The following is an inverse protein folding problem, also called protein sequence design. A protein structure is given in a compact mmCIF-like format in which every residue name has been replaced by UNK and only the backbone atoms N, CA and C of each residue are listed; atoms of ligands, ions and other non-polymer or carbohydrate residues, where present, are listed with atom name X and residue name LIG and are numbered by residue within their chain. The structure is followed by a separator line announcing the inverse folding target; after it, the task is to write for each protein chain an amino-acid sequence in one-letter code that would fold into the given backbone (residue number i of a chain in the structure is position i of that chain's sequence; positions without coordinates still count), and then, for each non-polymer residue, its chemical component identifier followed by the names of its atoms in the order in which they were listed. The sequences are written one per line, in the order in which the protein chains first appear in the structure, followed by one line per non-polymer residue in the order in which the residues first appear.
data_IF_517446876145
#
_entry.id   IF_517446876145
#
_cell.length_a   1.000
_cell.length_b   1.000
_cell.length_c   1.000
_cell.angle_alpha   90.00
_cell.angle_beta   90.00
_cell.angle_gamma   90.00
#
_symmetry.space_group_name_H-M   'P 1'
#
loop_
_entity.id
_entity.type
_entity.pdbx_description
1 polymer ?
#
# COMPACT_ATOMS: atom_id res chain seq x y z
N UNK A 1 11.04 -11.39 -4.33
CA UNK A 1 10.05 -10.58 -3.93
C UNK A 1 9.27 -12.01 -3.25
N UNK A 2 8.83 -11.62 -2.27
CA UNK A 2 7.73 -13.11 -1.17
C UNK A 2 6.91 -13.07 -2.36
N UNK A 3 6.17 -14.28 -2.69
CA UNK A 3 5.46 -14.86 -3.10
C UNK A 3 4.23 -14.30 -2.95
N UNK A 4 3.66 -14.10 -2.03
CA UNK A 4 2.23 -13.22 -1.05
C UNK A 4 2.36 -12.07 -1.46
N UNK A 5 3.40 -11.29 -1.99
CA UNK A 5 3.37 -9.68 -1.92
C UNK A 5 2.85 -9.19 -2.98
N UNK A 6 1.54 -7.91 -2.22
CA UNK A 6 1.02 -7.65 -2.91
C UNK A 6 1.99 -6.09 -4.10
N UNK A 7 2.02 -5.72 -4.65
CA UNK A 7 2.51 -4.54 -5.01
C UNK A 7 1.90 -3.06 -4.57
N UNK A 8 2.47 -2.58 -3.83
CA UNK A 8 1.56 -0.89 -3.89
C UNK A 8 2.15 0.49 -4.39
N UNK A 9 1.81 0.65 -5.26
CA UNK A 9 1.88 2.45 -5.76
C UNK A 9 1.30 3.55 -5.48
N UNK A 10 2.71 4.05 -5.19
CA UNK A 10 1.95 5.84 -4.22
C UNK A 10 3.00 5.58 -3.14
N UNK A 11 3.30 4.73 -2.65
CA UNK A 11 3.97 5.08 -0.63
C UNK A 11 5.77 5.74 -0.93
N UNK A 12 5.62 7.10 -0.40
CA UNK A 12 6.72 7.99 -0.71
C UNK A 12 7.70 7.62 0.63
N UNK A 13 9.16 7.67 -0.01
CA UNK A 13 10.01 7.17 0.95
C UNK A 13 11.11 8.04 1.35
N UNK A 14 11.78 8.37 2.30
CA UNK A 14 12.71 9.67 2.29
C UNK A 14 13.71 8.69 3.44
N UNK A 15 15.13 9.00 3.78
CA UNK A 15 16.28 7.94 4.29
C UNK A 15 17.08 9.21 4.72
N UNK A 16 17.51 8.89 6.02
CA UNK A 16 18.55 10.21 6.51
C UNK A 16 19.19 9.05 6.84
N UNK A 17 20.86 9.48 6.98
CA UNK A 17 21.77 9.11 6.96
C UNK A 17 22.20 9.64 8.36
N UNK A 18 22.47 8.46 9.44
CA UNK A 18 22.49 8.33 11.02
C UNK A 18 24.07 7.77 11.34
N UNK A 19 24.81 7.14 10.64
CA UNK A 19 25.92 6.79 10.77
C UNK A 19 26.70 7.12 9.71
N UNK A 20 27.82 7.77 9.29
CA UNK A 20 28.88 7.60 8.48
C UNK A 20 29.59 6.20 8.40
N UNK A 21 30.56 6.07 7.54
CA UNK A 21 31.35 4.79 7.29
C UNK A 21 32.15 4.51 8.14
N UNK A 22 32.92 5.46 9.41
CA UNK A 22 33.66 5.25 9.96
C UNK A 22 32.74 5.02 11.50
N UNK A 23 31.59 5.71 11.72
CA UNK A 23 31.00 5.39 12.66
C UNK A 23 30.07 3.84 12.73
N UNK A 24 29.95 3.60 11.06
CA UNK A 24 29.31 2.10 11.17
C UNK A 24 30.54 0.92 11.62
N UNK A 25 31.38 1.19 10.61
CA UNK A 25 32.50 0.51 11.48
C UNK A 25 33.13 0.04 12.54
N UNK A 26 33.12 1.24 13.28
CA UNK A 26 33.25 1.64 14.83
C UNK A 26 32.02 0.31 15.44
N UNK A 27 31.03 0.45 14.83
CA UNK A 27 29.56 0.15 15.74
C UNK A 27 30.06 -1.71 15.20
N UNK A 28 30.44 -1.86 14.38
CA UNK A 28 30.26 -3.40 13.68
C UNK A 28 31.58 -4.13 14.65
N UNK A 29 32.79 -2.84 14.85
CA UNK A 29 34.03 -3.45 15.84
C UNK A 29 33.49 -3.71 17.09
N UNK A 30 32.43 -3.58 17.89
CA UNK A 30 32.25 -2.71 18.95
C UNK A 30 32.95 -1.80 20.21
N UNK A 31 33.34 -0.76 19.17
CA UNK A 31 34.11 0.74 19.55
C UNK A 31 33.48 1.68 19.51
N UNK A 32 32.40 1.87 18.67
CA UNK A 32 31.46 2.91 18.69
C UNK A 32 30.84 3.38 20.27
N UNK A 33 30.93 4.82 20.57
CA UNK A 33 30.81 5.32 21.48
C UNK A 33 29.53 6.20 21.44
N UNK A 34 28.81 6.68 22.38
CA UNK A 34 27.19 7.69 21.88
C UNK A 34 28.66 9.53 22.83
N UNK A 35 27.60 10.19 22.39
CA UNK A 35 28.05 11.35 23.01
C UNK A 35 28.89 11.89 23.98
N UNK A 36 29.01 10.83 24.94
CA UNK A 36 29.23 10.75 26.71
C UNK A 36 30.44 9.48 26.90
N UNK A 37 30.96 9.30 25.41
CA UNK A 37 32.09 8.09 25.80
C UNK A 37 31.63 6.67 25.71
N UNK A 38 29.98 6.46 26.29
CA UNK A 38 29.38 4.86 26.60
C UNK A 38 29.77 4.01 25.31
N UNK A 39 29.74 2.77 25.02
CA UNK A 39 29.74 1.85 24.17
C UNK A 39 28.34 2.08 23.62
N UNK A 40 27.96 2.30 22.47
CA UNK A 40 27.23 1.81 21.58
C UNK A 40 26.88 -0.02 21.54
N UNK A 41 26.10 -0.50 22.18
CA UNK A 41 26.13 -1.99 21.82
C UNK A 41 24.89 -2.23 21.02
N UNK A 42 23.82 -1.15 21.30
CA UNK A 42 22.43 -1.47 20.12
C UNK A 42 22.28 -0.59 19.70
N UNK A 43 22.03 -0.41 18.36
CA UNK A 43 21.00 1.01 17.64
C UNK A 43 19.76 0.86 17.30
N UNK A 44 18.71 1.62 17.89
CA UNK A 44 17.53 1.37 18.60
C UNK A 44 17.12 2.57 17.42
N UNK A 45 15.92 2.42 16.95
CA UNK A 45 14.79 3.21 15.46
C UNK A 45 14.93 4.03 16.58
N UNK A 46 14.50 4.11 17.71
CA UNK A 46 13.73 4.80 18.87
C UNK A 46 14.40 6.26 19.11
N UNK A 47 15.66 5.67 19.04
CA UNK A 47 16.50 6.59 18.86
C UNK A 47 16.31 7.92 18.02
N UNK A 48 16.09 8.14 16.83
CA UNK A 48 15.88 8.89 15.49
C UNK A 48 14.56 8.93 15.23
N UNK A 49 13.43 8.41 16.25
CA UNK A 49 11.91 8.11 15.84
C UNK A 49 11.30 8.93 17.08
N UNK A 50 10.33 9.41 16.62
CA UNK A 50 9.17 10.34 17.96
C UNK A 50 7.62 9.30 17.61
N UNK A 51 7.25 9.07 18.42
CA UNK A 51 5.80 7.91 18.52
C UNK A 51 4.69 9.06 18.95
N UNK A 52 3.87 9.58 17.90
CA UNK A 52 2.52 10.17 17.97
C UNK A 52 1.78 9.11 19.34
N UNK A 53 1.89 9.09 20.32
CA UNK A 53 0.78 8.23 21.14
C UNK A 53 -0.88 8.06 20.75
N UNK A 54 -1.22 9.03 20.40
CA UNK A 54 -2.61 9.31 19.76
C UNK A 54 -2.86 8.27 18.65
N UNK A 55 -1.86 8.51 17.94
CA UNK A 55 -2.47 8.20 16.26
C UNK A 55 -1.37 6.81 16.09
N UNK A 56 0.03 6.22 17.28
CA UNK A 56 0.65 5.49 16.96
C UNK A 56 1.71 5.72 15.72
N UNK A 57 1.44 6.76 14.99
CA UNK A 57 2.53 7.08 14.06
C UNK A 57 3.66 7.17 14.37
N UNK A 58 5.00 6.94 13.97
CA UNK A 58 6.20 6.87 14.37
C UNK A 58 6.51 8.10 13.04
N UNK A 59 7.44 8.92 13.49
CA UNK A 59 8.20 9.95 12.50
C UNK A 59 9.69 10.30 12.78
N UNK A 60 10.44 10.55 11.88
CA UNK A 60 11.81 10.96 12.34
C UNK A 60 11.56 12.26 13.54
N UNK A 61 12.68 12.07 14.04
CA UNK A 61 12.74 13.41 15.29
C UNK A 61 13.14 14.31 14.56
N UNK A 62 12.92 15.75 14.50
CA UNK A 62 13.68 16.97 13.65
C UNK A 62 14.73 17.44 13.93
N UNK A 63 15.95 16.84 14.70
CA UNK A 63 17.21 16.94 14.66
C UNK A 63 17.93 15.74 13.91
N UNK A 64 17.07 15.14 13.51
CA UNK A 64 18.05 14.34 11.98
C UNK A 64 17.48 14.86 10.95
N UNK A 65 16.61 15.49 10.85
CA UNK A 65 16.23 16.14 9.00
C UNK A 65 17.03 16.77 8.19
N UNK A 66 18.15 17.17 9.15
CA UNK A 66 19.08 17.45 8.29
C UNK A 66 20.68 16.47 7.75
N UNK A 67 19.91 15.36 7.91
CA UNK A 67 20.41 13.87 7.41
C UNK A 67 20.01 13.56 6.54
N UNK A 68 18.72 14.05 5.58
CA UNK A 68 18.00 13.47 4.98
C UNK A 68 19.58 13.72 3.79
N UNK A 69 18.90 12.17 2.47
CA UNK A 69 19.41 12.14 1.58
C UNK A 69 18.70 12.21 0.40
N UNK A 70 19.18 12.73 -0.69
CA UNK A 70 18.23 13.28 -1.74
C UNK A 70 16.48 13.73 -1.39
N UNK A 71 15.84 13.82 -2.54
CA UNK A 71 14.26 13.94 -2.35
C UNK A 71 13.65 12.36 -1.97
N UNK A 72 12.36 12.61 -2.02
CA UNK A 72 11.50 11.58 -1.46
C UNK A 72 11.39 10.66 -2.79
N UNK A 73 11.56 9.52 -2.82
CA UNK A 73 11.63 8.60 -3.96
C UNK A 73 9.84 7.76 -3.52
N UNK A 74 8.99 7.56 -4.50
CA UNK A 74 7.76 6.99 -4.18
C UNK A 74 7.80 5.92 -5.05
N UNK A 75 7.11 4.91 -4.79
CA UNK A 75 6.98 3.15 -5.57
C UNK A 75 6.21 3.56 -6.24
N UNK A 76 6.35 2.77 -7.64
CA UNK A 76 5.99 2.59 -8.81
C UNK A 76 4.92 1.87 -9.06
N UNK A 77 4.24 1.11 -10.59
CA UNK A 77 3.60 0.15 -10.90
C UNK A 77 4.13 -0.90 -10.57
N UNK A 78 5.52 -1.46 -10.31
CA UNK A 78 6.04 -2.56 -9.90
C UNK A 78 6.31 -2.35 -8.17
N UNK A 79 5.64 -1.32 -7.50
CA UNK A 79 6.02 -1.53 -5.89
C UNK A 79 7.26 -1.11 -5.67
N UNK A 80 8.38 -0.51 -5.96
CA UNK A 80 9.72 -0.33 -5.97
C UNK A 80 10.01 1.43 -6.13
N UNK A 81 10.62 1.74 -4.79
CA UNK A 81 11.35 2.78 -4.39
C UNK A 81 12.69 2.77 -4.80
N UNK A 82 13.00 3.48 -5.28
CA UNK A 82 14.95 3.19 -5.27
C UNK A 82 15.93 4.37 -5.15
N UNK A 83 16.88 3.88 -3.92
CA UNK A 83 17.91 4.57 -4.16
C UNK A 83 18.94 4.37 -4.46
N UNK A 84 19.71 5.21 -5.00
CA UNK A 84 21.54 5.13 -5.80
C UNK A 84 22.11 5.82 -5.35
N UNK A 85 23.64 5.39 -5.74
CA UNK A 85 24.71 6.01 -5.70
C UNK A 85 24.74 6.56 -3.68
N UNK A 86 24.06 5.16 -2.43
CA UNK A 86 24.38 5.59 -1.44
C UNK A 86 25.57 5.94 -0.82
N UNK A 87 26.11 6.71 0.15
CA UNK A 87 27.71 6.41 0.63
C UNK A 87 27.48 5.28 1.23
N UNK A 88 28.44 4.69 2.23
CA UNK A 88 28.38 4.10 3.20
C UNK A 88 27.94 4.12 4.42
N UNK A 89 27.26 3.83 5.19
CA UNK A 89 26.60 4.03 6.28
C UNK A 89 25.27 3.67 7.02
N UNK A 90 24.97 4.02 7.56
CA UNK A 90 23.73 3.59 8.57
C UNK A 90 22.54 4.67 8.06
N UNK A 91 21.31 4.11 7.46
CA UNK A 91 20.40 5.28 7.65
C UNK A 91 18.82 4.64 8.12
N UNK A 92 18.02 5.98 8.77
CA UNK A 92 16.79 5.76 8.81
C UNK A 92 15.94 5.53 7.32
N UNK A 93 14.97 5.25 6.96
CA UNK A 93 14.23 5.25 6.26
C UNK A 93 12.72 4.83 6.90
N UNK A 94 12.07 6.12 6.30
CA UNK A 94 10.76 6.52 6.76
C UNK A 94 9.22 6.66 5.82
N UNK A 95 8.44 6.14 5.76
CA UNK A 95 7.60 6.61 4.65
C UNK A 95 6.72 7.79 5.31
N UNK A 96 6.90 8.76 4.12
CA UNK A 96 6.87 10.36 4.32
C UNK A 96 5.50 10.35 3.55
N UNK A 97 4.93 9.53 2.65
CA UNK A 97 3.64 9.64 1.73
C UNK A 97 2.75 8.24 1.88
N UNK A 98 1.76 8.17 2.57
CA UNK A 98 1.05 7.12 2.52
C UNK A 98 -0.51 6.71 1.47
N UNK A 99 -0.30 6.34 0.38
CA UNK A 99 -1.68 6.00 -0.21
C UNK A 99 -2.47 5.65 0.30
N UNK A 100 -3.43 6.28 -0.03
CA UNK A 100 -5.12 6.29 0.10
C UNK A 100 -5.54 4.37 0.91
N UNK A 101 -5.49 3.69 0.26
CA UNK A 101 -5.66 2.28 0.54
C UNK A 101 -4.93 1.68 1.53
N UNK A 102 -3.98 2.24 2.45
CA UNK A 102 -3.29 1.52 3.15
C UNK A 102 -3.64 2.79 4.59
N UNK A 103 -3.73 1.59 5.62
CA UNK A 103 -4.36 2.30 6.89
C UNK A 103 -3.79 2.17 7.97
N UNK A 104 -2.38 1.32 7.62
CA UNK A 104 -1.48 2.51 9.01
C UNK A 104 -0.16 1.96 7.81
N UNK A 105 0.59 2.91 7.49
CA UNK A 105 2.33 3.04 7.76
C UNK A 105 3.44 2.16 7.83
N UNK A 106 4.28 1.64 7.13
CA UNK A 106 5.25 0.81 7.49
C UNK A 106 5.92 2.15 8.89
N UNK A 107 6.14 0.91 9.60
CA UNK A 107 6.78 1.71 10.80
C UNK A 107 8.60 1.86 10.21
N UNK A 108 9.01 2.68 10.90
CA UNK A 108 10.61 3.36 10.45
C UNK A 108 11.35 1.94 10.42
N UNK A 109 12.51 2.20 9.52
CA UNK A 109 13.36 1.12 10.11
C UNK A 109 14.80 1.24 9.68
N UNK A 110 16.09 0.49 9.90
CA UNK A 110 17.16 0.86 10.03
C UNK A 110 17.82 0.11 8.81
N UNK A 111 18.67 0.59 7.71
CA UNK A 111 19.55 -0.26 6.75
C UNK A 111 20.87 0.14 6.69
N UNK A 112 21.60 -0.72 6.53
CA UNK A 112 23.10 -0.35 6.89
C UNK A 112 23.47 -0.68 5.43
N UNK A 113 24.25 0.20 4.69
CA UNK A 113 24.80 0.05 3.04
C UNK A 113 27.09 0.34 3.39
N UNK A 114 27.68 -0.82 3.49
CA UNK A 114 26.31 -2.24 3.54
C UNK A 114 25.98 -3.69 4.35
N UNK A 115 25.42 -4.21 4.33
CA UNK A 115 24.94 -5.32 4.99
C UNK A 115 25.56 -6.90 4.59
N UNK A 116 25.66 -7.25 5.90
CA UNK A 116 26.13 -8.66 5.51
C UNK A 116 25.34 -9.56 5.49
N UNK A 117 25.88 -10.72 4.36
CA UNK A 117 24.83 -11.30 3.65
C UNK A 117 24.68 -12.68 5.17
N UNK A 118 23.18 -12.52 4.91
CA UNK A 118 22.86 -13.92 6.14
C UNK A 118 22.84 -15.24 5.47
N UNK A 119 24.35 -16.00 5.30
CA UNK A 119 23.92 -16.90 4.36
C UNK A 119 23.47 -18.26 5.52
N UNK A 120 22.06 -19.02 4.84
CA UNK A 120 21.33 -19.74 5.42
C UNK A 120 22.10 -21.27 5.16
N UNK A 121 22.99 -21.42 3.98
CA UNK A 121 23.05 -22.45 3.54
C UNK A 121 24.77 -22.44 3.76
N UNK A 122 25.26 -21.79 4.33
CA UNK A 122 26.60 -22.25 4.73
C UNK A 122 27.17 -22.12 5.69
N UNK A 123 27.04 -22.55 7.04
CA UNK A 123 27.40 -22.53 8.78
C UNK A 123 28.83 -21.50 8.63
N UNK A 124 29.79 -21.84 7.95
CA UNK A 124 30.56 -21.44 8.15
C UNK A 124 31.35 -20.29 7.37
N UNK A 125 30.27 -19.88 6.54
CA UNK A 125 30.81 -18.19 6.35
C UNK A 125 29.57 -16.94 6.29
N UNK A 126 29.13 -17.33 7.28
CA UNK A 126 28.01 -16.48 7.85
C UNK A 126 28.86 -14.81 7.68
N UNK A 127 28.35 -13.67 7.23
CA UNK A 127 29.30 -12.38 7.27
C UNK A 127 29.97 -12.19 6.35
N UNK A 128 30.71 -13.34 5.39
CA UNK A 128 31.47 -12.90 4.65
C UNK A 128 31.88 -12.56 3.31
N UNK A 129 30.28 -12.64 3.28
CA UNK A 129 30.05 -11.25 1.73
C UNK A 129 28.99 -10.06 1.91
N UNK A 130 30.09 -9.15 1.74
CA UNK A 130 28.97 -7.80 1.59
C UNK A 130 27.64 -7.79 0.25
N UNK A 131 26.99 -7.09 0.89
CA UNK A 131 25.68 -6.94 0.28
C UNK A 131 25.71 -5.43 0.19
N UNK A 132 25.70 -5.19 -1.28
CA UNK A 132 25.77 -3.56 -1.35
C UNK A 132 24.47 -2.96 -1.98
N UNK A 133 24.08 -3.87 -2.91
CA UNK A 133 22.74 -3.94 -3.28
C UNK A 133 21.69 -4.49 -2.22
N UNK A 134 21.05 -3.54 -1.37
CA UNK A 134 20.24 -3.92 -0.42
C UNK A 134 18.82 -3.97 -0.54
N UNK A 135 18.09 -5.13 -0.46
CA UNK A 135 16.52 -5.08 -1.13
C UNK A 135 15.68 -5.43 0.26
N UNK A 136 15.19 -4.18 0.58
CA UNK A 136 13.98 -4.47 1.58
C UNK A 136 12.81 -4.80 1.59
N UNK A 137 11.93 -5.06 2.51
CA UNK A 137 9.95 -4.95 1.73
C UNK A 137 8.84 -4.77 3.06
N UNK A 138 9.19 -3.46 3.22
CA UNK A 138 8.53 -2.98 4.36
C UNK A 138 7.06 -3.32 3.98
N UNK A 139 5.72 -3.61 5.40
CA UNK A 139 4.77 -4.16 4.94
C UNK A 139 4.08 -3.27 5.31
N UNK A 140 3.27 -2.65 4.39
CA UNK A 140 1.76 -1.74 5.04
C UNK A 140 0.69 -2.54 5.21
N UNK A 141 -0.11 -1.92 6.02
CA UNK A 141 -1.47 -2.65 6.41
C UNK A 141 -2.50 -1.98 5.60
N UNK A 142 -3.59 -3.22 5.15
CA UNK A 142 -4.42 -2.43 4.10
C UNK A 142 -6.14 -3.15 4.86
N UNK A 143 -6.70 -2.35 4.72
CA UNK A 143 -8.27 -2.89 5.35
C UNK A 143 -8.93 -3.51 3.53
N UNK A 144 -9.48 -4.92 3.56
CA UNK A 144 -10.09 -4.87 2.66
C UNK A 144 -12.12 -5.14 3.27
N UNK A 145 -13.13 -5.04 2.30
CA UNK A 145 -14.36 -5.60 2.84
C UNK A 145 -14.75 -6.14 1.70
N UNK A 146 -16.16 -7.13 1.99
CA UNK A 146 -17.22 -7.62 1.00
C UNK A 146 -17.95 -6.40 1.04
N UNK A 147 -18.42 -6.44 -0.36
CA UNK A 147 -19.89 -5.68 -0.30
C UNK A 147 -20.52 -6.15 -1.34
N UNK A 148 -22.30 -6.03 -0.48
CA UNK A 148 -23.39 -6.91 -1.71
C UNK A 148 -24.19 -6.08 -1.53
N UNK A 149 -24.54 -6.25 -3.03
CA UNK A 149 -25.17 -4.83 -3.58
C UNK A 149 -26.86 -5.50 -3.58
N UNK A 150 -28.02 -5.75 -3.15
CA UNK A 150 -29.11 -6.00 -4.01
C UNK A 150 -30.23 -4.85 -4.56
N UNK A 151 -30.44 -5.28 -5.66
CA UNK A 151 -31.07 -4.64 -6.64
C UNK A 151 -32.82 -5.23 -6.73
N UNK A 152 -33.70 -4.26 -6.47
CA UNK A 152 -34.74 -4.52 -5.80
C UNK A 152 -35.83 -3.49 -6.88
N UNK A 153 -37.19 -4.10 -7.58
CA UNK A 153 -37.91 -3.15 -8.09
C UNK A 153 -39.30 -3.70 -7.37
N UNK A 154 -40.24 -2.55 -7.90
CA UNK A 154 -41.58 -2.85 -7.64
C UNK A 154 -42.30 -2.77 -8.75
N UNK A 155 -43.35 -3.78 -8.91
CA UNK A 155 -44.30 -4.19 -10.26
C UNK A 155 -45.68 -3.71 -9.90
N UNK A 156 -46.51 -2.99 -10.79
CA UNK A 156 -47.70 -2.49 -10.84
C UNK A 156 -48.05 -1.83 -9.23
N UNK A 157 -49.17 -1.90 -8.48
CA UNK A 157 -49.46 -1.49 -7.19
C UNK A 157 -48.93 -2.13 -5.76
N UNK A 158 -48.03 -2.97 -6.09
CA UNK A 158 -47.70 -3.94 -5.20
C UNK A 158 -46.65 -3.19 -4.32
N UNK A 159 -46.75 -3.43 -3.00
CA UNK A 159 -45.76 -3.01 -2.10
C UNK A 159 -44.25 -3.43 -1.40
N UNK A 160 -44.67 -4.79 -2.00
CA UNK A 160 -43.55 -5.99 -2.05
C UNK A 160 -42.19 -6.32 -3.04
N UNK A 161 -41.10 -5.59 -2.41
CA UNK A 161 -40.04 -4.97 -3.66
C UNK A 161 -39.54 -6.94 -3.92
N UNK A 162 -39.62 -6.90 -5.86
CA UNK A 162 -39.15 -7.94 -5.97
C UNK A 162 -37.58 -8.09 -6.59
N UNK A 163 -36.93 -8.97 -6.68
CA UNK A 163 -35.58 -9.10 -6.65
C UNK A 163 -35.76 -8.24 -8.62
N UNK A 164 -34.12 -8.09 -9.14
CA UNK A 164 -33.96 -7.72 -10.24
C UNK A 164 -33.03 -8.02 -10.52
N UNK A 165 -32.87 -9.41 -11.60
CA UNK A 165 -31.40 -10.39 -12.42
C UNK A 165 -31.14 -8.98 -13.55
N UNK A 166 -29.70 -9.80 -13.69
CA UNK A 166 -29.77 -8.93 -15.35
C UNK A 166 -29.28 -7.10 -15.31
N UNK A 167 -29.43 -6.40 -14.19
CA UNK A 167 -29.05 -4.89 -13.88
C UNK A 167 -27.93 -4.76 -13.78
N UNK A 168 -26.97 -4.36 -14.80
CA UNK A 168 -25.92 -3.60 -14.86
C UNK A 168 -24.91 -2.04 -14.11
N UNK A 169 -24.22 -2.69 -12.94
CA UNK A 169 -24.07 -1.94 -12.29
C UNK A 169 -21.95 -1.63 -12.01
N UNK A 170 -22.13 -0.36 -12.51
CA UNK A 170 -20.77 0.55 -12.19
C UNK A 170 -20.13 0.89 -10.73
N UNK A 171 -18.86 0.46 -10.31
CA UNK A 171 -18.83 1.28 -9.09
C UNK A 171 -17.49 2.57 -9.53
N UNK A 172 -17.99 3.63 -8.85
CA UNK A 172 -16.65 4.64 -9.21
C UNK A 172 -16.39 5.01 -7.91
N UNK A 173 -15.07 5.87 -8.18
CA UNK A 173 -14.76 6.42 -6.73
C UNK A 173 -14.02 7.71 -7.09
N UNK A 174 -14.25 8.50 -6.38
CA UNK A 174 -13.46 10.42 -6.16
C UNK A 174 -12.41 9.92 -6.28
N UNK A 175 -11.47 10.29 -7.01
CA UNK A 175 -9.89 10.38 -6.58
C UNK A 175 -9.48 11.69 -5.88
N UNK A 176 -8.20 11.62 -5.36
CA UNK A 176 -7.91 13.09 -4.80
C UNK A 176 -7.49 14.13 -5.59
N UNK A 177 -7.80 13.78 -6.95
CA UNK A 177 -7.77 14.97 -8.18
C UNK A 177 -9.00 15.82 -8.17
N UNK A 178 -10.31 14.61 -7.82
CA UNK A 178 -11.20 15.45 -7.64
C UNK A 178 -12.33 14.74 -9.08
N UNK A 179 -11.86 14.03 -9.57
CA UNK A 179 -12.58 12.98 -11.04
C UNK A 179 -13.00 11.71 -10.56
N UNK A 180 -13.69 11.21 -11.00
CA UNK A 180 -13.96 9.83 -11.01
C UNK A 180 -13.68 8.83 -11.68
N UNK A 181 -13.18 7.76 -11.24
CA UNK A 181 -12.56 6.48 -11.45
C UNK A 181 -13.33 5.37 -11.78
N UNK A 182 -13.41 4.53 -12.32
CA UNK A 182 -13.80 3.21 -12.34
C UNK A 182 -13.34 2.19 -11.02
N UNK A 183 -13.96 1.07 -9.95
CA UNK A 183 -13.37 0.19 -9.37
C UNK A 183 -13.02 -0.89 -10.34
N UNK A 184 -12.27 -0.90 -10.73
CA UNK A 184 -11.24 -2.11 -12.10
C UNK A 184 -12.19 -3.57 -12.18
N UNK A 185 -12.58 -3.77 -10.75
CA UNK A 185 -13.16 -5.10 -10.47
C UNK A 185 -14.42 -4.76 -10.07
N UNK A 186 -15.64 -3.87 -10.18
CA UNK A 186 -16.60 -3.70 -10.08
C UNK A 186 -17.23 -2.88 -11.83
N UNK A 187 -16.48 -3.03 -12.55
CA UNK A 187 -16.91 -2.85 -13.64
C UNK A 187 -18.10 -3.11 -14.53
N UNK A 188 -19.17 -3.14 -15.20
CA UNK A 188 -20.06 -3.74 -15.27
C UNK A 188 -20.70 -5.09 -14.99
N UNK A 189 -21.16 -5.16 -13.63
CA UNK A 189 -21.17 -6.30 -12.79
C UNK A 189 -22.85 -6.40 -12.40
N UNK A 190 -23.38 -7.62 -13.12
CA UNK A 190 -24.55 -7.96 -13.46
C UNK A 190 -25.40 -8.60 -11.98
N UNK A 191 -26.49 -8.00 -11.55
CA UNK A 191 -26.99 -8.68 -10.77
C UNK A 191 -27.54 -10.21 -11.02
N UNK A 192 -27.38 -10.98 -10.09
CA UNK A 192 -27.43 -12.26 -10.60
C UNK A 192 -29.29 -12.93 -9.75
N UNK A 193 -30.09 -14.13 -10.21
CA UNK A 193 -31.25 -14.03 -10.28
C UNK A 193 -32.36 -13.63 -8.83
N UNK A 194 -31.28 -13.73 -7.66
CA UNK A 194 -31.70 -13.24 -6.43
C UNK A 194 -31.48 -11.40 -6.00
N UNK A 195 -30.94 -11.04 -7.70
CA UNK A 195 -30.99 -9.44 -7.63
C UNK A 195 -29.48 -8.92 -7.21
N UNK A 196 -29.09 -9.75 -6.70
CA UNK A 196 -27.83 -9.40 -5.95
C UNK A 196 -26.42 -9.70 -6.51
N UNK A 197 -25.34 -8.02 -6.71
CA UNK A 197 -23.64 -8.15 -6.78
C UNK A 197 -22.85 -8.72 -5.36
N UNK A 198 -22.37 -9.42 -5.64
CA UNK A 198 -21.02 -9.29 -4.22
C UNK A 198 -19.96 -8.72 -4.91
N UNK A 199 -19.13 -8.04 -4.16
CA UNK A 199 -18.06 -7.82 -4.55
C UNK A 199 -17.08 -8.09 -3.26
N UNK A 200 -16.33 -9.05 -3.54
CA UNK A 200 -15.38 -9.25 -2.53
C UNK A 200 -13.69 -8.83 -2.44
N UNK A 201 -13.56 -8.56 -1.51
CA UNK A 201 -11.83 -7.85 -1.17
C UNK A 201 -11.76 -6.16 -1.32
N UNK A 202 -12.69 -5.84 -1.22
CA UNK A 202 -13.01 -4.08 -1.67
C UNK A 202 -11.64 -3.35 -0.62
N UNK A 203 -10.65 -2.72 -0.97
CA UNK A 203 -9.79 -1.93 -0.09
C UNK A 203 -10.70 -0.92 0.07
N UNK A 204 -10.75 -0.56 1.56
CA UNK A 204 -11.24 0.43 1.85
C UNK A 204 -10.16 1.68 1.84
N UNK A 205 -10.97 2.78 0.96
CA UNK A 205 -9.84 3.77 1.25
C UNK A 205 -11.40 4.77 1.89
N UNK A 206 -10.37 5.10 3.05
CA UNK A 206 -10.51 6.19 3.83
C UNK A 206 -11.72 7.44 4.05
N UNK A 207 -11.27 7.84 2.36
CA UNK A 207 -11.78 8.93 2.58
C UNK A 207 -12.76 9.15 1.05
N UNK A 208 -12.58 8.01 0.11
CA UNK A 208 -13.21 7.88 -0.64
C UNK A 208 -14.76 8.29 -1.30
N UNK A 209 -15.72 9.33 -1.59
CA UNK A 209 -16.60 9.10 -2.26
C UNK A 209 -17.27 7.86 -3.35
N UNK A 210 -17.91 7.23 -3.18
CA UNK A 210 -18.07 6.01 -3.80
C UNK A 210 -19.10 6.50 -4.86
N UNK A 211 -19.74 6.42 -6.18
CA UNK A 211 -20.95 6.23 -6.59
C UNK A 211 -21.35 5.20 -7.72
N UNK A 212 -22.34 4.87 -7.32
CA UNK A 212 -23.16 3.76 -7.76
C UNK A 212 -23.45 3.75 -9.31
N UNK A 213 -23.71 3.52 -9.98
CA UNK A 213 -24.22 4.01 -11.61
C UNK A 213 -24.87 2.63 -12.36
N UNK A 214 -26.28 2.48 -12.05
CA UNK A 214 -26.91 1.51 -12.93
C UNK A 214 -26.97 2.06 -14.54
N UNK A 215 -26.52 0.96 -15.25
CA UNK A 215 -26.46 1.55 -16.92
C UNK A 215 -27.60 0.54 -17.52
N UNK A 216 -28.62 1.43 -17.99
CA UNK A 216 -29.37 0.92 -18.94
C UNK A 216 -29.20 -0.01 -19.54
N UNK A 217 -30.17 -1.63 -19.48
CA UNK A 217 -29.80 -2.19 -20.08
C UNK A 217 -31.11 -1.70 -21.65
N UNK A 218 -30.16 -1.19 -22.50
CA UNK A 218 -30.76 -0.97 -24.11
C UNK A 218 -30.88 -2.86 -24.38
N UNK A 219 -32.51 -3.30 -24.03
CA UNK A 219 -32.84 -4.43 -25.36
C UNK A 219 -33.07 -3.90 -26.17
N UNK A 220 -32.57 -4.31 -27.10
CA UNK A 220 -32.68 -3.61 -28.59
C UNK A 220 -34.66 -5.05 -28.33
N UNK A 221 -35.56 -4.72 -28.42
CA UNK A 221 -36.35 -5.35 -28.94
C UNK A 221 -36.29 -5.78 -30.66
N UNK A 222 -35.62 -7.08 -31.14
CA UNK A 222 -35.57 -7.20 -32.44
C UNK A 222 -36.93 -6.82 -33.08
N UNK A 223 -37.34 -6.38 -33.41
CA UNK A 223 -39.27 -6.85 -34.54
C UNK A 223 -38.60 -7.99 -35.12
N UNK A 224 -39.79 -8.82 -34.79
CA UNK A 224 -40.04 -9.83 -35.98
C UNK A 224 -41.73 -9.62 -35.79
N UNK A 225 -42.20 -9.08 -36.59
CA UNK A 225 -43.49 -8.66 -37.52
C UNK A 225 -43.81 -9.93 -37.94
N UNK A 226 -45.00 -10.12 -38.09
CA UNK A 226 -45.99 -11.44 -39.09
C UNK A 226 -45.80 -12.94 -39.00
N UNK A 227 -47.24 -12.91 -38.58
CA UNK A 227 -48.29 -13.67 -39.88
C UNK A 227 -49.23 -13.97 -39.13
N UNK A 228 -50.56 -13.69 -39.24
CA UNK A 228 -51.61 -13.51 -39.73
C UNK A 228 -52.94 -13.42 -40.27
N UNK A 229 -53.61 -12.81 -40.93
CA UNK A 229 -55.40 -12.44 -41.07
C UNK A 229 -56.11 -13.78 -40.91
N UNK A 230 -57.17 -13.60 -40.23
CA UNK A 230 -58.76 -13.20 -40.48
C UNK A 230 -59.20 -13.23 -39.34
#
# INVERSE_FOLDING_TARGET
MPDDAQLLEGAGFTIYKVMDAEQLKAYYSGEATDGEGNPITTVDIDTYTDTDTSTGKVTLKTEYEKNKVGNEVVTKKDGVAQFNGLKLGLYVVVETTTPPAVTAPVTPFLVSVPMTAVSTAEKSNQGEKWLYDIKVYPKNATAKGDVVLKKVGFTGSKTAAEALAGVKFTLQWKNPSGEWENVAKCVDQVTDSSGEITVKDLVKVLTALLKLRAQTVVTLLTKVQSMFLK
#
